data_IF_812407029907
#
_entry.id   IF_812407029907
#
_cell.length_a   1.000
_cell.length_b   1.000
_cell.length_c   1.000
_cell.angle_alpha   90.00
_cell.angle_beta   90.00
_cell.angle_gamma   90.00
#
_symmetry.space_group_name_H-M   'P 1'
#
loop_
_entity.id
_entity.type
_entity.pdbx_description
1 polymer ?
#
# COMPACT_ATOMS: atom_id res chain seq x y z
N UNK A 1 -2.53 17.58 -20.71
CA UNK A 1 -2.07 17.46 -19.65
C UNK A 1 -2.73 16.95 -18.48
N UNK A 2 -3.70 16.82 -18.18
CA UNK A 2 -4.69 16.96 -16.84
C UNK A 2 -4.52 14.92 -17.20
N UNK A 3 -5.36 14.50 -18.17
CA UNK A 3 -5.25 12.87 -18.13
C UNK A 3 -3.89 12.26 -17.90
N UNK A 4 -2.46 12.58 -17.83
CA UNK A 4 -1.45 12.17 -17.38
C UNK A 4 -1.75 12.33 -15.89
N UNK A 5 -1.69 12.99 -15.30
CA UNK A 5 -2.38 13.34 -13.79
C UNK A 5 -3.28 12.30 -12.88
N UNK A 6 -4.33 12.14 -14.03
CA UNK A 6 -5.59 11.47 -13.54
C UNK A 6 -4.70 9.84 -13.22
N UNK A 7 -4.03 9.53 -13.97
CA UNK A 7 -3.64 8.26 -14.31
C UNK A 7 -2.97 7.80 -13.55
N UNK A 8 -1.65 8.85 -12.58
CA UNK A 8 -1.08 8.64 -12.05
C UNK A 8 -1.42 8.65 -10.74
N UNK A 9 -2.40 9.25 -10.30
CA UNK A 9 -2.88 9.34 -9.13
C UNK A 9 -4.04 7.47 -8.83
N UNK A 10 -4.91 7.68 -9.86
CA UNK A 10 -5.00 6.45 -10.02
C UNK A 10 -3.93 4.90 -9.78
N UNK A 11 -2.62 5.36 -10.70
CA UNK A 11 -2.02 3.77 -10.27
C UNK A 11 -1.39 3.99 -8.89
N UNK A 12 -1.15 5.32 -8.12
CA UNK A 12 -0.56 5.52 -7.04
C UNK A 12 -1.70 4.74 -5.82
N UNK A 13 -3.11 5.02 -6.05
CA UNK A 13 -3.78 4.49 -5.61
C UNK A 13 -4.09 2.97 -5.54
N UNK A 14 -4.06 2.21 -6.82
CA UNK A 14 -3.91 0.88 -6.81
C UNK A 14 -3.08 0.35 -6.79
N UNK A 15 -1.74 0.59 -6.71
CA UNK A 15 -1.15 0.31 -6.17
C UNK A 15 -0.22 0.55 -4.87
N UNK A 16 -0.97 1.42 -4.13
CA UNK A 16 -1.03 1.68 -2.77
C UNK A 16 -1.89 0.72 -2.10
N UNK A 17 -2.62 0.50 -2.47
CA UNK A 17 -3.88 -0.57 -2.16
C UNK A 17 -3.11 -2.06 -1.89
N UNK A 18 -3.05 -2.43 -2.94
CA UNK A 18 -2.46 -4.00 -3.11
C UNK A 18 -1.17 -3.72 -2.49
N UNK A 19 -0.65 -2.55 -2.01
CA UNK A 19 1.15 -2.95 -1.30
C UNK A 19 0.60 -2.86 0.37
N UNK A 20 -0.35 -1.91 0.97
CA UNK A 20 -0.74 -2.34 2.10
C UNK A 20 -1.48 -3.53 2.05
N UNK A 21 -2.78 -3.94 1.69
CA UNK A 21 -3.08 -5.40 1.95
C UNK A 21 -1.84 -6.29 1.84
N UNK A 22 -0.92 -6.33 0.77
CA UNK A 22 0.09 -7.66 1.27
C UNK A 22 0.98 -7.22 1.44
N UNK A 23 1.14 -6.05 2.42
CA UNK A 23 1.47 -5.46 3.54
C UNK A 23 0.97 -6.43 4.92
N UNK A 24 -0.04 -6.58 5.07
CA UNK A 24 -0.89 -6.85 6.34
C UNK A 24 -0.81 -7.92 6.15
N UNK A 25 -1.02 -8.64 4.84
CA UNK A 25 -1.30 -10.41 5.13
C UNK A 25 0.04 -11.13 5.74
N UNK A 26 1.24 -9.91 4.89
CA UNK A 26 2.54 -10.46 5.70
C UNK A 26 2.53 -10.25 6.65
N UNK A 27 2.25 -9.00 7.60
CA UNK A 27 2.36 -8.86 8.93
C UNK A 27 1.65 -9.81 9.40
N UNK A 28 0.35 -9.73 9.42
CA UNK A 28 -0.26 -10.97 9.90
C UNK A 28 0.61 -12.37 10.02
N UNK A 29 0.86 -13.01 9.13
CA UNK A 29 1.74 -14.09 8.79
C UNK A 29 2.59 -14.14 9.74
N UNK A 30 3.59 -13.15 9.82
CA UNK A 30 4.61 -13.05 10.28
C UNK A 30 4.41 -13.19 12.32
N UNK A 31 3.67 -12.10 12.65
CA UNK A 31 2.62 -12.57 13.81
C UNK A 31 2.54 -14.05 14.25
N UNK A 32 2.25 -14.93 13.13
CA UNK A 32 1.92 -16.05 13.15
C UNK A 32 2.80 -17.28 13.04
N UNK A 33 3.98 -17.08 12.15
CA UNK A 33 4.50 -17.85 11.79
C UNK A 33 6.11 -16.79 11.31
N UNK A 34 6.71 -17.39 12.45
CA UNK A 34 8.60 -17.19 12.41
C UNK A 34 9.04 -17.02 11.23
N UNK A 35 9.13 -16.84 10.30
CA UNK A 35 9.61 -16.91 9.00
C UNK A 35 9.76 -15.25 8.76
N UNK A 36 11.05 -14.30 8.72
CA UNK A 36 11.20 -13.04 8.75
C UNK A 36 11.51 -12.79 7.24
N UNK A 37 11.88 -13.71 6.07
CA UNK A 37 12.61 -13.73 5.07
C UNK A 37 12.13 -13.41 4.04
N UNK A 38 10.64 -13.68 3.59
CA UNK A 38 9.91 -13.28 2.47
C UNK A 38 9.33 -12.00 2.03
N UNK A 39 9.47 -11.10 3.63
CA UNK A 39 8.63 -10.10 3.73
C UNK A 39 10.03 -8.57 3.23
N UNK A 40 11.00 -8.60 3.64
CA UNK A 40 11.95 -8.09 3.10
C UNK A 40 12.34 -7.75 1.47
N UNK A 41 12.18 -8.90 0.74
CA UNK A 41 12.41 -9.13 -0.76
C UNK A 41 11.33 -8.17 -1.23
N UNK A 42 10.15 -8.50 -0.92
CA UNK A 42 9.08 -8.18 -1.74
C UNK A 42 8.92 -6.72 -1.39
N UNK A 43 9.39 -6.04 -0.31
CA UNK A 43 9.29 -4.45 0.34
C UNK A 43 10.61 -3.83 -0.53
N UNK A 44 11.47 -5.18 -0.94
CA UNK A 44 12.69 -4.14 -1.58
C UNK A 44 12.05 -4.14 -3.31
N UNK A 45 11.86 -5.04 -3.52
CA UNK A 45 11.14 -5.12 -5.07
C UNK A 45 9.72 -3.76 -5.29
N UNK A 46 9.18 -3.21 -4.47
CA UNK A 46 8.53 -2.14 -4.05
C UNK A 46 9.04 -0.60 -4.04
N UNK A 47 9.95 -0.55 -3.02
CA UNK A 47 11.12 0.46 -3.22
C UNK A 47 11.56 0.68 -4.56
N UNK A 48 12.35 -0.20 -5.07
CA UNK A 48 12.82 -0.51 -6.52
C UNK A 48 11.57 -0.03 -7.85
N UNK A 49 10.47 -0.41 -7.78
CA UNK A 49 9.55 -0.07 -8.76
C UNK A 49 9.06 1.46 -8.21
N UNK A 50 8.81 1.88 -7.06
CA UNK A 50 8.58 3.30 -7.15
C UNK A 50 9.80 4.17 -7.47
N UNK A 51 11.28 3.95 -6.96
CA UNK A 51 12.22 4.67 -7.42
C UNK A 51 11.98 4.55 -8.77
N UNK A 52 11.83 3.31 -9.93
CA UNK A 52 12.05 3.15 -11.14
C UNK A 52 10.45 4.05 -12.08
N UNK A 53 9.53 4.49 -11.30
CA UNK A 53 8.45 5.39 -11.55
C UNK A 53 9.10 6.93 -11.29
N UNK A 54 9.53 7.09 -10.44
CA UNK A 54 10.00 8.62 -10.03
C UNK A 54 11.14 8.84 -11.29
N UNK A 55 11.83 8.17 -11.34
CA UNK A 55 13.05 7.91 -12.60
C UNK A 55 12.03 8.75 -14.18
N UNK A 56 11.37 7.47 -14.49
CA UNK A 56 10.63 7.64 -15.64
C UNK A 56 9.56 8.71 -15.96
N UNK A 57 8.94 9.13 -14.85
CA UNK A 57 7.93 10.01 -14.70
C UNK A 57 7.73 11.59 -14.28
N UNK A 58 9.45 11.86 -13.63
CA UNK A 58 9.37 12.98 -13.35
C UNK A 58 8.47 13.79 -12.29
N UNK A 59 8.04 14.96 -12.45
CA UNK A 59 6.91 15.96 -12.09
C UNK A 59 5.78 15.26 -11.52
N UNK A 60 5.61 13.89 -12.18
CA UNK A 60 4.17 13.25 -11.90
C UNK A 60 4.54 12.33 -10.40
N UNK A 61 5.41 12.46 -9.94
CA UNK A 61 5.83 11.97 -8.70
C UNK A 61 4.49 12.48 -7.59
N UNK A 62 4.15 13.59 -7.98
CA UNK A 62 3.15 13.91 -6.75
C UNK A 62 1.77 13.53 -6.78
N UNK A 63 1.05 13.37 -7.89
CA UNK A 63 -0.44 12.48 -8.08
C UNK A 63 -0.21 11.06 -7.39
N UNK A 64 0.44 10.36 -7.71
CA UNK A 64 0.92 9.32 -7.71
C UNK A 64 1.33 9.11 -5.73
N UNK A 65 1.74 10.34 -5.02
CA UNK A 65 2.06 10.16 -3.84
C UNK A 65 0.63 10.31 -2.84
N UNK A 66 -0.13 11.40 -3.64
CA UNK A 66 -1.73 11.76 -3.40
C UNK A 66 -2.08 10.18 -3.71
N UNK A 67 -2.36 9.84 -4.17
CA UNK A 67 -2.84 8.07 -4.99
C UNK A 67 -3.06 7.46 -3.67
N UNK A 68 -1.15 7.03 -3.15
CA UNK A 68 -0.33 6.47 -2.66
C UNK A 68 -0.86 6.95 -0.99
N UNK A 69 -1.35 8.32 -0.76
CA UNK A 69 -1.42 8.68 0.77
C UNK A 69 -3.41 8.23 0.72
N UNK A 70 -3.64 8.64 -0.17
CA UNK A 70 -5.31 8.05 -0.23
C UNK A 70 -5.66 6.29 0.02
N UNK A 71 -4.75 5.83 -0.51
CA UNK A 71 -4.89 4.11 -0.38
C UNK A 71 -4.20 3.61 1.45
N UNK A 72 -2.96 4.36 1.64
CA UNK A 72 -3.24 4.61 2.68
C UNK A 72 -4.18 4.73 3.79
N UNK A 73 -4.71 5.68 3.72
CA UNK A 73 -5.90 6.40 4.93
C UNK A 73 -6.90 5.17 4.55
N UNK A 74 -7.53 4.69 3.47
CA UNK A 74 -8.25 3.53 3.39
C UNK A 74 -8.09 2.48 3.99
N UNK A 75 -6.60 1.82 3.79
CA UNK A 75 -6.71 1.14 4.38
C UNK A 75 -6.68 1.00 5.90
N UNK A 76 -6.27 2.27 6.50
CA UNK A 76 -6.25 2.33 7.77
C UNK A 76 -7.67 2.54 8.62
N UNK A 77 -7.98 3.02 8.05
CA UNK A 77 -10.03 2.70 8.31
C UNK A 77 -10.50 1.62 7.87
N UNK A 78 -9.95 0.82 7.18
CA UNK A 78 -10.57 -0.63 6.69
C UNK A 78 -9.95 -1.37 7.90
N UNK A 79 -8.55 -1.57 8.46
CA UNK A 79 -8.66 -1.83 9.66
C UNK A 79 -8.58 -1.77 10.71
N UNK A 80 -8.89 -0.40 10.89
CA UNK A 80 -9.57 0.02 12.41
C UNK A 80 -11.15 -0.30 12.21
N UNK A 81 -12.02 -0.57 11.44
CA UNK A 81 -12.84 -0.89 11.44
C UNK A 81 -13.10 -2.39 11.89
N UNK A 82 -12.13 -3.22 10.82
CA UNK A 82 -12.18 -4.57 10.87
C UNK A 82 -11.57 -5.10 12.46
N UNK A 83 -10.83 -4.11 13.16
CA UNK A 83 -10.51 -4.88 14.72
C UNK A 83 -11.67 -4.17 15.43
N UNK A 84 -12.47 -3.32 15.49
CA UNK A 84 -13.64 -3.07 15.92
C UNK A 84 -15.28 -3.95 15.76
N UNK A 85 -14.97 -5.00 15.02
CA UNK A 85 -15.83 -6.23 14.27
C UNK A 85 -15.29 -7.40 15.26
N UNK A 86 -13.93 -7.46 15.24
CA UNK A 86 -13.38 -8.55 15.84
C UNK A 86 -13.62 -8.49 17.52
N UNK A 87 -13.73 -7.34 17.81
CA UNK A 87 -13.71 -7.13 19.71
C UNK A 87 -15.37 -7.53 20.16
N UNK A 88 -15.85 -7.04 18.77
CA UNK A 88 -17.99 -7.24 18.90
C UNK A 88 -18.04 -9.01 19.30
N UNK A 89 -17.08 -9.84 18.22
CA UNK A 89 -17.24 -11.12 18.33
C UNK A 89 -16.81 -11.56 19.11
N UNK A 90 -15.97 -11.33 20.36
CA UNK A 90 -15.29 -11.86 21.23
C UNK A 90 -15.64 -11.53 22.87
N UNK A 91 -17.44 -10.92 22.79
CA UNK A 91 -18.00 -10.52 24.13
C UNK A 91 -19.46 -11.20 23.08
#
# INVERSE_FOLDING_TARGET
>A
MHWKFFIALLLGYVGGLLFFLHLFINIRKAFFRKKGTGFFTRFTLFGIYTIFCIHFFGNIFFPFLIGFFLAQKTFTFIILKYDRYREKDNY
#
